data_IF_410532893339
#
_entry.id   IF_410532893339
#
_cell.length_a   1.000
_cell.length_b   1.000
_cell.length_c   1.000
_cell.angle_alpha   90.00
_cell.angle_beta   90.00
_cell.angle_gamma   90.00
#
_symmetry.space_group_name_H-M   'P 1'
#
loop_
_entity.id
_entity.type
_entity.pdbx_description
1 polymer ?
#
# COMPACT_ATOMS: atom_id res chain seq x y z
N UNK A 1 7.73 46.58 -19.96
CA UNK A 1 8.41 45.52 -20.23
C UNK A 1 7.71 44.62 -18.54
N UNK A 2 6.94 43.60 -18.57
CA UNK A 2 6.58 42.90 -17.41
C UNK A 2 7.54 42.09 -16.60
N UNK A 3 7.94 42.61 -15.50
CA UNK A 3 8.62 41.88 -14.76
C UNK A 3 8.49 40.75 -14.67
N UNK A 4 9.74 39.79 -15.02
CA UNK A 4 9.02 38.09 -14.35
C UNK A 4 9.60 38.47 -12.83
N UNK A 5 8.59 37.98 -12.20
CA UNK A 5 8.70 37.69 -10.58
C UNK A 5 9.68 36.47 -10.20
N UNK A 6 10.76 37.45 -9.64
CA UNK A 6 11.94 36.67 -8.83
C UNK A 6 11.29 34.99 -8.17
N UNK A 7 12.43 34.22 -9.12
CA UNK A 7 12.77 33.06 -9.24
C UNK A 7 12.14 31.79 -7.54
N UNK A 8 12.37 32.65 -6.70
CA UNK A 8 11.95 32.50 -5.33
C UNK A 8 10.40 32.15 -4.63
N UNK A 9 9.79 33.36 -5.50
CA UNK A 9 8.40 33.54 -5.65
C UNK A 9 7.67 32.63 -6.24
N UNK A 10 8.00 31.95 -7.55
CA UNK A 10 7.59 31.10 -8.21
C UNK A 10 8.17 29.86 -7.35
N UNK A 11 9.05 29.47 -6.69
CA UNK A 11 9.12 28.48 -5.72
C UNK A 11 8.40 28.36 -4.89
N UNK A 12 7.79 29.05 -4.27
CA UNK A 12 6.70 29.36 -3.48
C UNK A 12 5.59 28.99 -3.67
N UNK A 13 4.78 28.57 -4.93
CA UNK A 13 3.46 28.11 -4.67
C UNK A 13 3.78 26.75 -4.49
N UNK A 14 2.15 26.60 -4.10
CA UNK A 14 2.27 24.98 -3.96
C UNK A 14 2.26 23.92 -4.79
N UNK A 15 1.92 24.75 -6.16
CA UNK A 15 1.68 23.91 -7.61
C UNK A 15 2.93 23.62 -8.25
N UNK A 16 4.35 23.89 -7.24
CA UNK A 16 4.89 23.25 -7.90
C UNK A 16 5.78 22.47 -7.16
N UNK A 17 5.87 21.06 -7.81
CA UNK A 17 6.56 19.90 -6.89
C UNK A 17 8.03 20.12 -6.59
N UNK A 18 8.74 20.31 -5.63
CA UNK A 18 9.98 20.69 -5.41
C UNK A 18 10.97 19.03 -4.96
N UNK A 19 11.41 19.27 -5.96
CA UNK A 19 12.31 17.73 -6.12
C UNK A 19 13.55 17.41 -5.38
N UNK A 20 13.66 18.74 -4.17
CA UNK A 20 14.91 18.52 -3.50
C UNK A 20 14.59 19.28 -1.69
N UNK A 21 13.56 19.63 -1.77
CA UNK A 21 12.66 20.36 -1.00
C UNK A 21 11.92 19.48 0.35
N UNK A 22 12.24 18.23 0.70
CA UNK A 22 11.65 17.18 1.69
C UNK A 22 13.15 17.35 2.80
N UNK A 23 13.81 18.44 2.71
CA UNK A 23 14.50 18.73 4.12
C UNK A 23 13.63 19.47 4.69
N UNK A 24 12.81 19.85 5.08
CA UNK A 24 12.18 20.99 5.62
C UNK A 24 10.24 19.82 6.66
N UNK A 25 10.15 19.21 5.73
CA UNK A 25 8.86 18.30 6.34
C UNK A 25 9.57 17.62 7.70
N UNK A 26 8.99 17.34 8.66
CA UNK A 26 10.02 17.00 9.85
C UNK A 26 10.19 15.41 9.63
N UNK A 27 11.32 15.04 9.72
CA UNK A 27 12.27 13.81 9.05
C UNK A 27 11.02 12.52 9.88
N UNK A 28 10.97 11.96 8.59
CA UNK A 28 9.93 10.71 8.92
C UNK A 28 10.36 9.73 10.12
N UNK A 29 9.80 9.86 11.55
CA UNK A 29 10.07 8.81 12.35
C UNK A 29 10.59 7.27 11.52
N UNK A 30 11.99 7.04 11.54
CA UNK A 30 11.71 6.05 11.10
C UNK A 30 12.31 4.79 12.21
N UNK A 31 11.57 3.88 11.88
CA UNK A 31 11.69 2.83 13.32
C UNK A 31 12.89 1.85 12.91
N UNK A 32 14.09 2.15 14.54
CA UNK A 32 15.04 1.22 13.88
C UNK A 32 14.94 0.02 13.36
N UNK A 33 15.73 -0.41 12.64
CA UNK A 33 15.70 -1.97 12.43
C UNK A 33 16.47 -2.68 13.02
N UNK A 34 17.25 -2.29 14.36
CA UNK A 34 18.07 -3.47 15.25
C UNK A 34 19.24 -3.91 14.48
N UNK A 35 19.53 -3.48 13.28
CA UNK A 35 21.01 -3.52 12.73
C UNK A 35 21.20 -2.30 12.18
N UNK A 36 22.63 -1.79 13.12
CA UNK A 36 23.27 -0.62 13.30
C UNK A 36 23.49 -0.28 11.16
N UNK A 37 24.40 -0.92 10.98
CA UNK A 37 24.62 -1.38 9.48
C UNK A 37 23.72 -1.26 8.82
N UNK A 38 22.39 -1.26 8.69
CA UNK A 38 21.05 -1.40 8.15
C UNK A 38 20.61 0.34 8.26
N UNK A 39 20.49 0.29 9.68
CA UNK A 39 20.27 1.26 10.36
C UNK A 39 21.21 2.82 9.59
N UNK A 40 22.52 2.37 9.21
CA UNK A 40 23.14 3.61 8.61
C UNK A 40 22.91 4.18 6.93
N UNK A 41 22.43 2.60 6.30
CA UNK A 41 22.79 2.44 5.28
C UNK A 41 21.46 3.03 4.44
N UNK A 42 20.19 3.21 5.68
CA UNK A 42 18.78 3.67 4.98
C UNK A 42 18.86 5.01 5.13
N UNK A 43 18.06 5.87 4.02
CA UNK A 43 18.23 7.24 4.04
C UNK A 43 17.74 7.66 5.66
N UNK A 44 16.68 6.80 5.84
CA UNK A 44 16.09 8.12 6.90
C UNK A 44 16.25 7.18 8.54
N UNK A 45 17.88 6.07 7.84
CA UNK A 45 17.90 5.81 9.59
C UNK A 45 17.00 4.37 10.02
N UNK A 46 16.34 4.05 9.72
CA UNK A 46 15.53 2.82 9.46
C UNK A 46 14.77 1.91 8.73
N UNK A 47 13.09 1.69 9.25
CA UNK A 47 12.02 1.11 8.39
C UNK A 47 11.44 2.06 8.73
N UNK A 48 10.15 2.08 7.49
CA UNK A 48 9.20 3.41 7.51
C UNK A 48 8.29 3.25 8.35
N UNK A 49 8.30 4.42 8.79
CA UNK A 49 6.71 4.66 9.99
C UNK A 49 5.57 4.41 9.94
N UNK A 50 4.95 4.12 8.69
CA UNK A 50 4.24 3.74 7.89
C UNK A 50 4.44 3.01 6.21
N UNK A 51 2.81 2.69 6.39
CA UNK A 51 3.15 2.13 4.59
C UNK A 51 4.12 1.01 4.50
N UNK A 52 4.38 0.50 3.27
CA UNK A 52 4.42 -0.71 2.27
C UNK A 52 6.30 -0.59 2.41
N UNK A 53 6.74 -1.77 2.99
CA UNK A 53 7.99 -2.15 2.76
C UNK A 53 8.04 -3.45 1.98
N UNK A 54 8.20 -3.90 0.78
CA UNK A 54 8.73 -5.45 0.19
C UNK A 54 10.21 -5.84 0.57
N UNK A 55 10.15 -6.95 0.77
CA UNK A 55 11.16 -7.51 1.17
C UNK A 55 11.38 -8.85 -0.26
N UNK A 56 12.07 -9.46 -0.99
CA UNK A 56 12.10 -10.09 -2.14
C UNK A 56 13.01 -11.44 -1.65
N UNK A 57 12.61 -12.59 -1.35
CA UNK A 57 13.32 -13.46 -1.22
C UNK A 57 12.89 -14.38 -1.61
N UNK A 58 13.49 -15.97 -1.99
CA UNK A 58 13.38 -17.08 -2.27
C UNK A 58 12.71 -18.12 -1.34
N UNK A 59 13.96 -18.73 -0.63
CA UNK A 59 13.27 -19.08 0.77
C UNK A 59 13.54 -19.27 2.14
N UNK A 60 14.13 -17.83 2.08
CA UNK A 60 14.32 -17.14 3.72
C UNK A 60 13.41 -17.12 4.00
N UNK A 61 13.19 -16.81 5.20
CA UNK A 61 12.25 -16.72 5.75
C UNK A 61 12.13 -15.25 6.35
N UNK A 62 12.22 -13.96 5.86
CA UNK A 62 13.00 -12.49 6.70
C UNK A 62 12.42 -11.98 8.22
N UNK A 63 12.12 -12.99 8.89
CA UNK A 63 11.27 -12.79 10.06
C UNK A 63 12.64 -12.46 10.91
N UNK A 64 13.72 -13.36 11.06
CA UNK A 64 14.84 -12.58 11.61
C UNK A 64 15.36 -11.18 11.55
N UNK A 65 15.39 -10.34 10.05
CA UNK A 65 15.50 -9.36 10.20
C UNK A 65 14.28 -8.57 10.38
N UNK A 66 13.04 -9.12 11.19
CA UNK A 66 11.98 -7.79 11.26
C UNK A 66 11.47 -8.16 12.68
N UNK A 67 12.30 -9.02 13.32
CA UNK A 67 11.82 -9.05 14.76
C UNK A 67 12.63 -8.34 15.80
N UNK A 68 13.77 -7.84 15.44
CA UNK A 68 14.03 -6.91 16.53
C UNK A 68 13.55 -5.69 16.12
N UNK A 69 12.75 -4.92 15.56
CA UNK A 69 11.57 -3.79 14.73
C UNK A 69 10.27 -3.99 15.65
N UNK A 70 10.00 -5.54 15.72
CA UNK A 70 8.61 -5.89 15.92
C UNK A 70 8.33 -5.74 17.47
N UNK A 71 9.55 -6.22 18.09
CA UNK A 71 10.35 -6.37 19.42
C UNK A 71 9.90 -4.85 19.94
N UNK A 72 10.36 -3.93 19.36
CA UNK A 72 9.90 -2.81 19.93
C UNK A 72 9.55 -1.83 19.63
N UNK A 73 8.43 -2.30 18.72
CA UNK A 73 7.28 -1.52 18.82
C UNK A 73 6.40 -1.41 20.04
N UNK A 74 6.52 -1.95 21.13
CA UNK A 74 6.51 -1.49 22.27
C UNK A 74 5.02 -2.17 22.40
N UNK A 75 4.33 -2.04 23.73
CA UNK A 75 2.54 -2.32 23.68
C UNK A 75 1.57 -1.43 22.75
N UNK A 76 2.21 -0.91 21.93
CA UNK A 76 1.38 -0.61 21.06
C UNK A 76 0.58 -1.04 20.19
N UNK A 77 -0.42 -1.67 20.05
CA UNK A 77 -1.25 -2.67 18.92
C UNK A 77 -0.87 -3.32 18.87
N UNK A 78 -1.32 -3.97 17.99
CA UNK A 78 -1.36 -5.50 17.42
C UNK A 78 -0.61 -5.77 16.22
N UNK A 79 0.10 -6.89 16.05
CA UNK A 79 0.87 -7.06 15.07
C UNK A 79 0.04 -8.39 13.98
N UNK A 80 0.17 -8.31 13.02
CA UNK A 80 -0.24 -9.33 12.17
C UNK A 80 0.71 -10.00 11.13
N UNK A 81 0.18 -11.25 11.26
CA UNK A 81 0.79 -12.28 10.26
C UNK A 81 -0.50 -12.91 9.38
N UNK A 82 -0.18 -12.17 8.19
CA UNK A 82 -1.22 -12.44 7.12
C UNK A 82 -0.28 -13.94 6.47
N UNK A 83 -1.28 -15.04 5.98
CA UNK A 83 -0.42 -16.07 5.28
C UNK A 83 0.59 -16.62 5.27
N UNK A 84 1.61 -16.65 6.62
CA UNK A 84 2.65 -17.29 7.18
C UNK A 84 2.34 -18.77 6.37
N UNK A 85 3.91 -18.60 5.96
CA UNK A 85 4.41 -20.07 4.77
C UNK A 85 3.80 -21.54 5.95
N UNK A 86 4.13 -21.26 7.27
CA UNK A 86 3.89 -22.50 8.31
C UNK A 86 3.25 -21.51 9.70
N UNK A 87 2.91 -22.60 10.08
CA UNK A 87 2.11 -21.78 11.58
C UNK A 87 3.42 -21.44 12.74
N UNK A 88 3.71 -20.29 13.16
CA UNK A 88 4.39 -19.60 13.88
C UNK A 88 4.49 -20.38 15.14
N UNK A 89 5.63 -20.71 15.31
CA UNK A 89 5.74 -21.32 16.71
C UNK A 89 5.85 -19.86 17.46
N UNK A 90 4.84 -20.22 18.87
CA UNK A 90 4.46 -19.58 19.49
C UNK A 90 6.12 -19.03 20.95
N UNK A 91 6.82 -19.92 21.23
CA UNK A 91 7.57 -19.69 21.77
C UNK A 91 8.59 -18.98 21.35
N UNK A 92 8.78 -18.83 19.82
CA UNK A 92 9.90 -18.05 19.39
C UNK A 92 9.72 -17.02 18.80
N UNK A 93 8.31 -16.52 19.09
CA UNK A 93 7.39 -15.03 19.23
C UNK A 93 7.98 -14.62 20.55
N UNK A 94 7.16 -14.82 21.55
CA UNK A 94 7.54 -14.75 23.08
C UNK A 94 9.03 -14.52 23.22
N UNK A 95 9.95 -15.34 22.92
CA UNK A 95 11.97 -15.50 22.77
C UNK A 95 12.29 -13.66 22.58
N UNK A 96 11.71 -13.51 21.02
CA UNK A 96 12.09 -12.54 20.23
C UNK A 96 11.36 -11.01 21.19
N UNK A 97 10.73 -11.14 22.29
CA UNK A 97 9.68 -10.21 23.43
C UNK A 97 8.68 -9.79 22.55
N UNK A 98 7.68 -10.15 21.96
CA UNK A 98 6.50 -9.88 21.06
C UNK A 98 5.29 -10.85 21.99
N UNK A 99 4.43 -10.28 22.85
CA UNK A 99 3.43 -10.66 23.80
C UNK A 99 2.44 -11.53 22.67
N UNK A 100 2.02 -13.12 22.88
CA UNK A 100 1.68 -13.61 22.02
C UNK A 100 -0.06 -13.36 21.75
N UNK A 101 -0.92 -12.24 22.87
CA UNK A 101 -1.97 -12.18 22.72
C UNK A 101 -1.89 -10.13 22.15
N UNK A 102 -0.85 -10.17 21.42
CA UNK A 102 -0.98 -9.20 20.45
C UNK A 102 -1.00 -9.80 18.80
N UNK A 103 -0.20 -10.85 18.97
CA UNK A 103 -0.05 -11.91 17.84
C UNK A 103 -1.22 -12.28 17.00
N UNK A 104 -2.01 -11.56 15.96
CA UNK A 104 -3.16 -11.96 15.19
C UNK A 104 -2.62 -13.02 13.91
N UNK A 105 -3.04 -13.85 14.01
CA UNK A 105 -2.76 -14.51 12.71
C UNK A 105 -4.17 -14.71 11.57
N UNK A 106 -4.13 -14.02 10.28
CA UNK A 106 -4.58 -14.29 9.34
C UNK A 106 -4.24 -14.96 8.40
N UNK A 107 -5.48 -15.99 8.13
CA UNK A 107 -5.22 -17.21 7.29
C UNK A 107 -6.67 -17.25 6.70
N UNK A 108 -6.18 -17.81 5.22
CA UNK A 108 -7.52 -17.95 4.51
C UNK A 108 -7.63 -19.21 3.96
N UNK A 109 -8.13 -19.84 3.14
CA UNK A 109 -8.38 -21.07 2.55
C UNK A 109 -7.45 -20.66 0.54
N UNK A 110 -6.72 -21.85 0.18
CA UNK A 110 -5.99 -21.11 -0.93
C UNK A 110 -7.20 -20.86 -1.87
N UNK A 111 -8.31 -21.48 -1.71
CA UNK A 111 -8.99 -21.39 -3.30
C UNK A 111 -9.87 -20.04 -3.34
N UNK A 112 -9.41 -19.50 -1.88
CA UNK A 112 -10.21 -18.02 -1.72
C UNK A 112 -9.02 -16.87 -1.27
N UNK A 113 -8.51 -16.43 -2.13
CA UNK A 113 -7.55 -15.78 -1.83
C UNK A 113 -8.25 -13.78 -1.84
N UNK A 114 -9.23 -13.91 -2.74
CA UNK A 114 -9.88 -12.32 -2.50
C UNK A 114 -10.22 -12.15 -0.92
N UNK A 115 -10.53 -13.14 -0.27
CA UNK A 115 -10.62 -13.27 1.43
C UNK A 115 -9.61 -12.78 1.71
N UNK A 116 -8.58 -13.23 1.63
CA UNK A 116 -7.61 -12.90 2.31
C UNK A 116 -6.82 -11.44 2.21
N UNK A 117 -6.99 -11.30 0.40
CA UNK A 117 -6.55 -9.42 -0.33
C UNK A 117 -7.49 -8.60 0.98
N UNK A 118 -8.91 -8.51 1.05
CA UNK A 118 -10.02 -8.05 1.96
C UNK A 118 -9.46 -8.06 3.41
N UNK A 119 -8.92 -9.02 3.91
CA UNK A 119 -9.27 -8.99 5.70
C UNK A 119 -7.52 -8.21 5.67
N UNK A 120 -6.51 -8.14 4.69
CA UNK A 120 -4.93 -7.76 4.33
C UNK A 120 -5.53 -5.83 4.77
N UNK A 121 -6.12 -5.47 3.78
CA UNK A 121 -6.35 -3.98 3.33
C UNK A 121 -7.45 -3.87 4.58
N UNK A 122 -8.42 -4.29 5.17
CA UNK A 122 -8.68 -3.94 6.38
C UNK A 122 -8.08 -3.99 7.31
N UNK A 123 -7.25 -4.84 8.01
CA UNK A 123 -6.47 -5.04 8.91
C UNK A 123 -5.27 -3.32 8.83
N UNK A 124 -5.07 -3.66 7.53
CA UNK A 124 -3.87 -2.45 7.98
C UNK A 124 -4.21 -0.98 7.66
N UNK A 125 -6.24 -0.66 7.27
CA UNK A 125 -6.59 0.32 7.39
C UNK A 125 -6.82 0.56 8.76
N UNK A 126 -6.96 -0.37 9.83
CA UNK A 126 -6.95 0.12 11.22
C UNK A 126 -6.05 0.68 11.68
N UNK A 127 -6.29 1.58 12.76
CA UNK A 127 -5.33 2.36 13.74
C UNK A 127 -4.67 1.37 14.58
N UNK A 128 -5.59 0.17 15.36
CA UNK A 128 -5.01 -1.00 15.92
C UNK A 128 -3.99 -1.98 15.83
N UNK A 129 -3.44 -1.80 14.65
CA UNK A 129 -2.59 -2.71 13.73
C UNK A 129 -1.11 -1.87 13.46
N UNK A 130 -0.18 -2.21 14.51
CA UNK A 130 1.29 -1.19 14.29
C UNK A 130 1.74 -1.59 13.31
N UNK A 131 1.81 -2.90 13.29
CA UNK A 131 2.85 -4.11 12.14
C UNK A 131 1.98 -5.66 11.98
N UNK A 132 2.50 -5.06 9.98
CA UNK A 132 1.60 -6.44 9.33
C UNK A 132 2.82 -6.56 8.67
N UNK A 133 2.79 -8.31 8.47
CA UNK A 133 3.73 -9.39 7.88
C UNK A 133 2.97 -9.66 6.76
N UNK A 134 2.42 -9.81 5.78
CA UNK A 134 1.99 -10.78 4.49
C UNK A 134 2.89 -10.99 3.60
N UNK A 135 2.57 -12.41 3.70
CA UNK A 135 3.64 -12.93 2.70
C UNK A 135 2.61 -13.34 1.20
N UNK A 136 2.93 -12.83 0.08
CA UNK A 136 2.01 -12.54 -0.51
C UNK A 136 2.30 -14.30 -1.64
N UNK A 137 1.28 -14.62 -2.29
CA UNK A 137 1.93 -16.25 -3.07
C UNK A 137 2.22 -15.31 -4.44
N UNK A 138 3.02 -16.65 -4.51
CA UNK A 138 3.96 -16.35 -6.39
C UNK A 138 3.06 -15.92 -7.16
N UNK A 139 1.85 -16.40 -7.20
CA UNK A 139 0.84 -16.29 -8.48
C UNK A 139 0.37 -14.62 -7.68
N UNK A 140 0.26 -13.77 -6.98
CA UNK A 140 0.28 -12.94 -6.81
C UNK A 140 1.02 -11.40 -7.12
N UNK A 141 0.37 -11.27 -8.57
CA UNK A 141 1.09 -10.29 -9.65
C UNK A 141 0.55 -8.52 -9.84
N UNK A 142 -1.19 -8.42 -9.05
CA UNK A 142 -1.44 -7.36 -8.99
C UNK A 142 -0.74 -6.48 -8.81
N UNK A 143 -0.35 -5.44 -9.55
CA UNK A 143 0.48 -3.97 -8.90
C UNK A 143 -1.21 -3.45 -8.35
N UNK A 144 -2.22 -3.69 -8.74
CA UNK A 144 -3.08 -2.66 -7.79
C UNK A 144 -3.24 -3.19 -6.42
N UNK A 145 -3.02 -4.19 -6.03
CA UNK A 145 -3.26 -4.91 -4.38
C UNK A 145 -2.13 -3.89 -3.57
N UNK A 146 -0.80 -4.11 -4.31
CA UNK A 146 0.44 -3.49 -3.40
C UNK A 146 0.10 -1.97 -3.03
N UNK A 147 -0.49 -1.36 -4.33
CA UNK A 147 -0.84 0.08 -4.14
C UNK A 147 -1.94 0.08 -2.94
N UNK A 148 -3.00 -0.54 -3.01
CA UNK A 148 -4.17 -0.18 -2.12
C UNK A 148 -3.84 -0.99 -0.94
N UNK A 149 -2.73 -1.80 -0.43
CA UNK A 149 -2.04 -1.90 0.78
C UNK A 149 -1.26 -1.27 1.22
N UNK A 150 -0.11 -0.37 0.35
CA UNK A 150 0.25 0.86 0.82
C UNK A 150 -0.67 1.72 1.07
N UNK A 151 -1.83 2.34 0.38
CA UNK A 151 -2.49 3.58 0.90
C UNK A 151 -3.09 2.94 2.69
N UNK A 152 -4.28 1.75 2.18
CA UNK A 152 -4.46 1.59 3.24
C UNK A 152 -3.25 1.44 4.74
N UNK A 153 -2.14 0.87 4.72
CA UNK A 153 -1.25 0.94 5.33
C UNK A 153 -0.42 2.26 6.01
N UNK A 154 -0.59 3.40 4.85
CA UNK A 154 -0.79 4.25 4.97
C UNK A 154 -1.73 5.38 5.87
N UNK A 155 -3.61 5.23 5.78
CA UNK A 155 -4.38 5.25 6.50
C UNK A 155 -4.01 4.64 8.33
N UNK A 156 -4.22 3.61 8.28
CA UNK A 156 -4.17 3.30 9.34
C UNK A 156 -2.63 3.28 10.41
N UNK A 157 -1.99 4.20 10.20
CA UNK A 157 -0.49 4.33 10.06
C UNK A 157 0.49 3.00 10.45
N UNK A 158 0.14 1.61 9.87
CA UNK A 158 0.77 0.63 10.14
C UNK A 158 1.56 0.55 9.40
N UNK A 159 2.98 -0.39 9.87
CA UNK A 159 3.77 -0.61 8.70
C UNK A 159 3.78 -2.09 8.30
N UNK A 160 3.78 -2.33 7.30
CA UNK A 160 3.33 -3.34 6.32
C UNK A 160 4.34 -3.81 5.51
N UNK A 161 4.74 -5.21 5.64
CA UNK A 161 5.92 -5.70 5.07
C UNK A 161 5.50 -6.64 4.22
N UNK A 162 5.28 -6.59 2.92
CA UNK A 162 5.06 -7.50 1.82
C UNK A 162 6.54 -8.19 1.95
N UNK A 163 6.34 -9.91 1.73
CA UNK A 163 7.29 -10.70 1.76
C UNK A 163 6.88 -11.46 0.31
N UNK A 164 7.82 -11.71 -0.46
CA UNK A 164 7.16 -11.76 -1.62
C UNK A 164 8.95 -12.75 -2.56
N UNK A 165 8.80 -13.49 -3.67
CA UNK A 165 10.08 -14.13 -4.28
C UNK A 165 10.45 -13.43 -5.01
N UNK A 166 11.80 -13.68 -5.11
CA UNK A 166 12.64 -12.99 -5.75
C UNK A 166 12.96 -12.37 -6.82
N UNK A 167 11.84 -13.35 -7.77
CA UNK A 167 11.37 -13.04 -9.15
C UNK A 167 11.06 -11.63 -9.35
N UNK A 168 9.92 -11.10 -8.23
CA UNK A 168 9.92 -9.73 -8.49
C UNK A 168 10.50 -8.72 -8.17
N UNK A 169 11.97 -8.87 -8.31
CA UNK A 169 12.95 -8.00 -8.30
C UNK A 169 12.68 -7.02 -9.41
N UNK A 170 12.39 -6.88 -10.72
CA UNK A 170 12.14 -6.07 -11.40
C UNK A 170 10.75 -5.68 -11.88
N UNK A 171 9.94 -6.04 -11.33
CA UNK A 171 8.62 -5.69 -11.30
C UNK A 171 8.79 -4.28 -10.84
N UNK A 172 7.99 -3.54 -11.43
CA UNK A 172 7.24 -1.88 -10.55
C UNK A 172 6.21 -2.32 -9.72
N UNK A 173 6.60 -1.18 -8.26
CA UNK A 173 6.35 -1.46 -7.26
C UNK A 173 5.88 0.03 -6.46
N UNK A 174 4.91 0.05 -5.88
CA UNK A 174 4.49 1.03 -5.16
C UNK A 174 5.32 1.95 -3.73
N UNK A 175 6.15 0.28 -3.15
CA UNK A 175 6.55 -0.44 -1.99
C UNK A 175 7.72 1.30 -1.80
N UNK A 176 7.65 2.23 -1.21
CA UNK A 176 9.10 2.99 -0.93
C UNK A 176 10.54 2.28 -0.51
N UNK A 177 10.28 1.76 0.04
CA UNK A 177 11.41 0.70 0.15
C UNK A 177 11.05 -0.91 -0.21
N UNK A 178 12.42 -1.54 -0.39
CA UNK A 178 12.08 -2.34 -1.32
C UNK A 178 13.77 -3.05 -0.80
N UNK A 179 13.57 -4.67 -0.62
CA UNK A 179 14.70 -5.23 0.04
C UNK A 179 14.95 -6.48 -0.82
N UNK A 180 16.44 -6.63 -1.29
CA UNK A 180 16.16 -8.31 -2.07
C UNK A 180 17.48 -8.85 -0.70
N UNK A 181 16.86 -10.21 -0.80
CA UNK A 181 17.73 -11.11 0.57
C UNK A 181 18.10 -11.90 -0.27
N UNK A 182 19.43 -12.41 -0.09
CA UNK A 182 19.76 -13.57 -0.61
C UNK A 182 20.62 -14.56 0.66
N UNK A 183 20.43 -15.68 0.64
CA UNK A 183 21.53 -16.88 1.79
C UNK A 183 22.69 -16.43 1.02
N UNK A 184 24.12 -16.32 2.49
CA UNK A 184 24.97 -16.88 1.87
C UNK A 184 25.10 -18.64 1.99
N UNK A 185 25.70 -19.01 1.18
CA UNK A 185 25.97 -20.57 1.43
C UNK A 185 26.04 -21.72 2.92
N UNK A 186 25.45 -21.08 3.99
CA UNK A 186 26.38 -21.28 5.33
C UNK A 186 25.10 -21.57 6.15
N UNK A 187 25.14 -22.45 6.98
CA UNK A 187 24.46 -22.44 7.69
C UNK A 187 23.83 -21.65 8.89
N UNK A 188 25.27 -21.35 9.39
CA UNK A 188 25.08 -19.77 10.18
C UNK A 188 25.64 -18.54 9.47
N UNK A 189 25.44 -18.40 7.89
CA UNK A 189 25.97 -17.54 7.29
C UNK A 189 25.13 -15.99 7.45
N UNK A 190 26.02 -15.28 7.35
CA UNK A 190 25.41 -13.95 6.76
C UNK A 190 24.52 -13.83 5.95
N UNK A 191 23.61 -12.77 5.91
CA UNK A 191 22.53 -12.54 4.50
C UNK A 191 23.20 -11.51 3.66
N UNK A 192 23.58 -11.50 2.47
CA UNK A 192 23.64 -10.34 1.44
C UNK A 192 22.24 -10.06 1.38
N UNK A 193 21.99 -8.72 1.65
CA UNK A 193 20.98 -7.78 1.51
C UNK A 193 21.35 -6.59 0.70
N UNK A 194 20.42 -5.92 0.02
CA UNK A 194 20.66 -5.09 -1.36
C UNK A 194 19.02 -4.24 -1.29
N UNK A 195 19.58 -3.27 -0.75
CA UNK A 195 18.89 -1.77 -1.03
C UNK A 195 17.98 -1.46 -2.70
N UNK A 196 17.12 -2.09 -3.40
CA UNK A 196 16.39 -2.28 -4.28
C UNK A 196 15.91 -0.77 -4.28
N UNK A 197 15.05 -0.37 -3.66
CA UNK A 197 14.56 1.21 -3.75
C UNK A 197 14.43 1.53 -2.12
N UNK A 198 14.35 3.01 -2.16
CA UNK A 198 14.47 3.64 -1.32
C UNK A 198 13.82 4.66 -0.76
N UNK A 199 13.13 5.79 -0.31
CA UNK A 199 12.86 7.54 -0.24
C UNK A 199 14.24 8.01 0.15
N UNK A 200 14.58 8.79 -0.84
CA UNK A 200 15.46 9.62 -0.34
C UNK A 200 17.18 9.03 -0.72
N UNK A 201 16.97 7.95 -0.33
CA UNK A 201 18.66 7.68 -0.70
C UNK A 201 18.39 7.18 -2.06
N UNK A 202 19.95 6.01 -2.14
CA UNK A 202 20.74 5.66 -3.63
C UNK A 202 19.99 3.73 -3.32
N UNK A 203 19.42 3.58 -4.45
CA UNK A 203 19.59 2.07 -4.70
C UNK A 203 20.22 1.34 -5.39
N UNK A 204 20.59 0.34 -5.06
CA UNK A 204 21.57 -0.96 -5.77
C UNK A 204 22.87 -0.92 -4.70
N UNK A 205 22.72 -0.29 -3.01
CA UNK A 205 23.75 -1.09 -2.09
C UNK A 205 23.35 -2.23 -1.53
N UNK A 206 24.69 -2.67 -1.39
CA UNK A 206 24.52 -3.86 -0.89
C UNK A 206 25.76 -4.19 0.00
N UNK A 207 25.02 -4.84 1.33
CA UNK A 207 25.48 -4.88 2.73
C UNK A 207 25.47 -6.27 3.03
N UNK A 208 26.60 -6.79 4.02
CA UNK A 208 26.34 -8.45 3.97
C UNK A 208 26.23 -7.95 6.21
N UNK A 209 24.63 -8.84 6.42
CA UNK A 209 24.60 -8.53 7.87
C UNK A 209 25.05 -9.68 8.56
N UNK A 210 24.91 -9.83 9.70
CA UNK A 210 25.35 -11.07 10.64
C UNK A 210 23.82 -11.44 10.68
N UNK A 211 23.22 -12.46 10.31
CA UNK A 211 21.63 -12.89 10.62
C UNK A 211 21.63 -13.96 12.01
N UNK A 212 22.85 -13.78 12.83
CA UNK A 212 22.87 -14.49 13.79
C UNK A 212 23.46 -12.96 14.94
N UNK A 213 23.08 -12.16 14.76
CA UNK A 213 23.49 -10.62 15.94
C UNK A 213 23.83 -11.18 17.11
N UNK A 214 24.38 -11.20 18.39
CA UNK A 214 25.07 -12.04 19.26
C UNK A 214 23.30 -12.01 20.38
N UNK A 215 22.89 -10.93 20.53
CA UNK A 215 21.59 -10.17 21.22
C UNK A 215 20.25 -12.07 20.77
N UNK A 216 20.23 -12.49 19.48
CA UNK A 216 19.71 -14.03 18.86
C UNK A 216 20.26 -14.99 19.32
N UNK A 217 21.99 -15.35 19.75
CA UNK A 217 22.28 -16.60 20.01
C UNK A 217 22.29 -16.88 21.15
N UNK A 218 21.29 -16.48 22.50
CA UNK A 218 20.66 -17.35 23.63
C UNK A 218 20.17 -18.42 22.72
N UNK A 219 20.10 -19.55 23.35
CA UNK A 219 19.30 -20.46 23.17
C UNK A 219 18.23 -20.69 23.58
N UNK A 220 16.98 -21.03 22.97
CA UNK A 220 15.59 -21.17 23.45
C UNK A 220 15.67 -21.74 25.01
N UNK A 221 15.19 -21.60 25.92
CA UNK A 221 15.90 -21.99 27.29
C UNK A 221 14.72 -23.00 27.15
N UNK A 222 14.72 -24.39 26.54
CA UNK A 222 14.19 -25.58 26.54
C UNK A 222 13.20 -25.70 25.76
N UNK A 223 12.79 -27.04 24.91
CA UNK A 223 11.42 -27.38 23.96
C UNK A 223 10.44 -26.70 24.69
N UNK A 224 9.92 -25.59 24.79
CA UNK A 224 8.29 -25.61 25.12
C UNK A 224 7.91 -27.01 24.75
N UNK A 225 7.51 -27.65 25.86
CA UNK A 225 6.89 -29.26 26.22
C UNK A 225 5.42 -28.40 25.17
N UNK A 226 4.59 -29.23 24.02
CA UNK A 226 3.94 -28.69 23.54
C UNK A 226 2.52 -29.26 24.80
N UNK A 227 2.31 -28.39 25.63
CA UNK A 227 1.50 -28.61 26.44
C UNK A 227 -0.07 -28.74 25.97
N UNK A 228 0.07 -29.14 25.38
CA UNK A 228 -1.54 -29.83 24.96
C UNK A 228 -2.58 -29.22 24.97
N UNK A 229 -2.85 -27.82 24.80
CA UNK A 229 -3.84 -27.02 24.89
C UNK A 229 -5.35 -27.86 25.49
N UNK A 230 -5.57 -28.45 26.78
CA UNK A 230 -6.88 -28.73 27.48
C UNK A 230 -7.47 -27.05 27.28
N UNK A 231 -8.43 -26.77 26.33
CA UNK A 231 -9.18 -25.71 25.71
C UNK A 231 -7.89 -24.80 25.17
N UNK A 232 -8.64 -25.24 23.57
CA UNK A 232 -8.36 -23.94 23.05
C UNK A 232 -9.91 -23.60 22.85
N UNK A 233 -10.35 -22.79 23.80
CA UNK A 233 -11.49 -21.96 23.52
C UNK A 233 -11.70 -21.13 22.35
N UNK A 234 -12.59 -21.83 21.22
CA UNK A 234 -12.59 -21.31 20.21
C UNK A 234 -13.34 -20.05 19.91
N UNK A 235 -12.64 -19.07 20.51
CA UNK A 235 -13.68 -17.35 20.92
C UNK A 235 -13.92 -17.65 19.62
N UNK A 236 -15.32 -17.95 19.11
CA UNK A 236 -15.98 -17.02 18.11
C UNK A 236 -16.50 -15.72 18.67
N UNK A 237 -15.59 -14.78 18.21
CA UNK A 237 -16.07 -13.48 18.79
C UNK A 237 -17.62 -13.41 18.28
N UNK A 238 -18.54 -13.21 19.33
CA UNK A 238 -20.27 -12.95 19.06
C UNK A 238 -20.10 -11.59 18.92
N UNK A 239 -19.88 -11.87 17.35
CA UNK A 239 -19.98 -10.11 16.45
C UNK A 239 -21.45 -9.54 16.79
N UNK A 240 -21.30 -8.08 17.63
CA UNK A 240 -22.64 -7.34 17.88
C UNK A 240 -23.74 -7.34 16.47
N UNK A 241 -24.65 -7.91 16.48
CA UNK A 241 -26.07 -8.07 15.27
C UNK A 241 -25.66 -6.98 14.67
N UNK A 242 -25.12 -6.93 13.50
CA UNK A 242 -25.69 -6.07 12.61
C UNK A 242 -26.48 -5.51 12.20
N UNK A 243 -27.17 -4.91 12.92
CA UNK A 243 -28.27 -3.80 12.23
C UNK A 243 -28.72 -3.88 10.69
N UNK A 244 -29.33 -4.37 10.25
CA UNK A 244 -29.56 -4.33 8.57
C UNK A 244 -29.54 -2.78 8.39
N UNK A 245 -28.50 -2.15 7.84
CA UNK A 245 -28.60 -1.10 7.52
C UNK A 245 -29.79 -0.92 6.44
N UNK A 246 -30.18 0.33 6.53
CA UNK A 246 -31.80 0.37 5.81
C UNK A 246 -31.16 0.86 4.54
N UNK A 247 -32.14 0.11 3.77
CA UNK A 247 -32.08 -0.29 2.26
C UNK A 247 -32.07 0.87 1.38
N UNK A 248 -30.82 1.41 0.79
CA UNK A 248 -30.74 2.14 0.17
C UNK A 248 -32.02 2.84 -0.26
N UNK A 249 -32.71 4.10 -0.49
CA UNK A 249 -33.37 4.52 -1.50
C UNK A 249 -33.53 3.85 -2.75
N UNK A 250 -34.22 3.51 -3.50
CA UNK A 250 -34.41 3.00 -5.07
C UNK A 250 -33.37 4.14 -6.01
N UNK A 251 -32.95 4.11 -6.58
CA UNK A 251 -32.35 4.62 -7.35
C UNK A 251 -33.17 5.55 -8.21
N UNK A 252 -33.90 6.51 -8.64
CA UNK A 252 -34.49 6.60 -9.51
C UNK A 252 -34.19 6.35 -11.01
N UNK A 253 -34.83 6.09 -12.03
CA UNK A 253 -34.75 5.15 -13.27
C UNK A 253 -33.17 6.15 -13.89
N UNK A 254 -32.38 5.85 -14.41
CA UNK A 254 -31.67 6.37 -15.42
C UNK A 254 -32.16 7.81 -15.74
N UNK A 255 -32.02 8.81 -15.78
CA UNK A 255 -32.07 9.70 -16.57
C UNK A 255 -30.68 9.68 -17.70
N UNK A 256 -30.79 8.92 -18.76
CA UNK A 256 -30.33 8.82 -19.85
C UNK A 256 -30.34 9.70 -20.84
N UNK A 257 -29.27 10.84 -20.64
CA UNK A 257 -29.42 12.04 -21.22
C UNK A 257 -29.23 11.09 -22.92
N UNK A 258 -30.24 11.82 -23.47
CA UNK A 258 -30.06 11.50 -24.82
C UNK A 258 -28.98 11.63 -25.46
N UNK A 259 -28.06 10.72 -26.61
CA UNK A 259 -27.64 11.53 -27.56
C UNK A 259 -28.60 12.03 -28.76
N UNK A 260 -28.01 12.95 -29.37
CA UNK A 260 -29.74 12.96 -30.40
C UNK A 260 -29.31 12.57 -31.30
N UNK A 261 -30.87 11.70 -31.76
CA UNK A 261 -31.36 11.38 -32.76
C UNK A 261 -32.62 10.16 -32.15
N UNK A 262 -33.01 10.07 -31.16
CA UNK A 262 -34.41 9.83 -30.96
C UNK A 262 -35.14 10.43 -29.65
N UNK A 263 -36.71 10.56 -30.87
CA UNK A 263 -37.28 11.38 -30.05
C UNK A 263 -38.09 10.53 -28.71
N UNK A 264 -38.33 10.20 -27.84
CA UNK A 264 -39.43 9.75 -26.78
C UNK A 264 -39.91 11.00 -26.31
N UNK A 265 -41.69 10.93 -26.58
CA UNK A 265 -42.38 12.25 -26.79
C UNK A 265 -42.30 12.49 -25.29
N UNK A 266 -42.21 13.87 -24.20
CA UNK A 266 -42.22 14.64 -23.35
C UNK A 266 -43.75 14.04 -22.57
N UNK A 267 -43.71 13.55 -21.34
CA UNK A 267 -44.89 13.26 -20.60
C UNK A 267 -45.34 15.01 -20.03
N UNK A 268 -47.06 14.74 -20.00
CA UNK A 268 -47.69 15.93 -19.91
C UNK A 268 -47.24 16.21 -18.26
N UNK A 269 -46.76 16.94 -17.69
CA UNK A 269 -47.14 17.40 -16.03
C UNK A 269 -47.73 18.81 -15.96
N UNK A 270 -48.79 17.47 -15.13
CA UNK A 270 -50.45 18.25 -14.58
C UNK A 270 -49.75 19.22 -13.03
N UNK A 271 -49.83 20.46 -13.46
CA UNK A 271 -49.28 21.59 -12.05
C UNK A 271 -50.47 22.15 -11.76
N UNK A 272 -50.72 21.87 -10.27
CA UNK A 272 -51.88 22.51 -10.20
C UNK A 272 -51.76 24.05 -10.00
N UNK A 273 -52.18 24.98 -10.61
CA UNK A 273 -52.91 26.55 -10.16
C UNK A 273 -51.42 27.35 -10.00
N UNK A 274 -50.77 28.18 -11.00
CA UNK A 274 -50.84 29.82 -10.35
C UNK A 274 -51.13 30.64 -11.07
N UNK A 275 -51.52 31.63 -10.11
CA UNK A 275 -52.55 32.73 -10.60
C UNK A 275 -52.10 33.62 -11.50
N UNK A 276 -52.37 33.99 -12.58
CA UNK A 276 -52.21 34.81 -13.86
C UNK A 276 -51.47 36.43 -13.55
N UNK A 277 -50.24 36.45 -13.75
CA UNK A 277 -49.90 37.80 -13.57
C UNK A 277 -48.86 37.85 -14.78
N UNK A 278 -48.82 38.90 -15.69
CA UNK A 278 -48.58 39.14 -16.71
C UNK A 278 -46.87 39.42 -16.25
N UNK A 279 -45.96 39.14 -16.38
CA UNK A 279 -43.96 39.85 -16.89
C UNK A 279 -44.51 39.31 -17.78
N UNK A 280 -43.79 40.22 -19.18
CA UNK A 280 -42.76 39.89 -20.36
C UNK A 280 -41.61 39.58 -20.11
N UNK A 281 -40.80 38.82 -20.59
CA UNK A 281 -39.25 38.31 -20.99
C UNK A 281 -38.62 38.76 -21.89
N UNK A 282 -37.61 39.48 -21.90
CA UNK A 282 -36.93 40.23 -23.02
C UNK A 282 -36.50 38.88 -23.74
N UNK A 283 -36.59 39.36 -24.89
CA UNK A 283 -36.17 39.18 -26.50
C UNK A 283 -34.99 38.18 -26.43
N UNK A 284 -34.94 36.81 -26.90
CA UNK A 284 -33.68 36.26 -26.98
C UNK A 284 -32.95 36.77 -27.87
N UNK A 285 -31.48 36.69 -27.97
CA UNK A 285 -30.36 36.70 -28.81
C UNK A 285 -29.88 36.53 -29.94
N UNK A 286 -29.33 36.57 -31.40
CA UNK A 286 -28.99 35.57 -32.42
C UNK A 286 -28.36 34.56 -32.11
N UNK A 287 -28.54 33.75 -32.45
CA UNK A 287 -27.62 32.37 -32.55
C UNK A 287 -26.68 32.96 -34.39
N UNK A 288 -25.48 32.64 -33.56
CA UNK A 288 -24.33 32.27 -34.93
C UNK A 288 -24.23 31.37 -35.89
N UNK A 289 -24.12 31.50 -36.93
CA UNK A 289 -24.05 30.31 -38.25
C UNK A 289 -22.35 28.96 -37.93
N UNK A 290 -22.65 28.21 -37.95
CA UNK A 290 -21.84 26.89 -37.75
C UNK A 290 -21.71 27.12 -39.13
N UNK A 291 -19.99 27.20 -39.12
CA UNK A 291 -19.21 26.64 -40.63
C UNK A 291 -18.81 25.20 -40.34
N UNK A 292 -18.85 24.40 -41.29
CA UNK A 292 -18.15 23.27 -41.61
C UNK A 292 -16.50 23.11 -42.22
N UNK A 293 -15.95 21.79 -42.50
CA UNK A 293 -14.81 21.97 -41.76
C UNK A 293 -13.68 21.08 -42.76
N UNK A 294 -12.34 21.98 -42.40
CA UNK A 294 -10.78 22.00 -43.16
C UNK A 294 -9.89 20.33 -43.05
N UNK A 295 -9.89 19.59 -43.96
CA UNK A 295 -8.93 18.61 -44.04
C UNK A 295 -7.60 18.62 -43.93
N UNK A 296 -6.87 17.61 -44.31
CA UNK A 296 -5.72 17.30 -44.33
C UNK A 296 -4.28 17.45 -43.31
N UNK A 297 -3.47 16.49 -43.11
CA UNK A 297 -2.49 16.02 -43.95
C UNK A 297 -1.65 15.19 -43.25
N UNK A 298 -2.09 14.01 -43.12
CA UNK A 298 -1.02 12.78 -42.68
C UNK A 298 0.50 12.81 -43.11
N UNK A 299 1.53 13.01 -42.75
CA UNK A 299 2.68 13.16 -43.28
C UNK A 299 3.82 11.40 -42.55
N UNK A 300 3.44 10.56 -43.87
CA UNK A 300 4.26 9.54 -43.91
C UNK A 300 5.80 10.09 -43.89
N UNK A 301 6.93 9.91 -43.17
CA UNK A 301 7.86 9.77 -43.63
C UNK A 301 8.39 8.00 -43.67
N UNK A 302 8.98 7.34 -44.87
CA UNK A 302 9.72 6.61 -45.13
C UNK A 302 11.31 6.52 -44.82
N UNK A 303 11.76 5.31 -44.33
CA UNK A 303 13.69 5.23 -44.37
C UNK A 303 13.99 5.82 -45.53
N UNK A 304 15.35 5.87 -45.03
CA UNK A 304 16.29 5.85 -46.44
C UNK A 304 17.88 5.67 -45.63
N UNK A 305 18.42 4.23 -45.81
CA UNK A 305 19.44 3.53 -45.94
C UNK A 305 20.66 4.39 -46.72
N UNK A 306 21.92 4.69 -45.64
CA UNK A 306 22.99 4.79 -46.20
C UNK A 306 24.09 4.69 -45.03
N UNK A 307 24.84 3.84 -45.88
CA UNK A 307 26.45 2.80 -45.60
C UNK A 307 27.44 4.27 -45.06
N UNK A 308 28.37 4.03 -44.40
CA UNK A 308 29.81 3.99 -44.51
C UNK A 308 30.52 3.61 -42.82
#
# INVERSE_FOLDING_TARGET
MPTQPPLQSLLHRPDIWRGRDSAGASRPTARPTGFAALDSALHHGGWPAHGLTEILCEALCPLRLLLPALARTGDEGLVVLANPPALPGAAAWQAAGIPLERLLLLTAPANQPALLRRACLEAASSDAVTAMLVWLPRQERDPRLLRRLHLAAQQGRCWLVAIRDSHFRHHSSPAPLRLGLTPVQQPEADVQLEIIKQPGGWAGQQMTLAWFPPSLRQPATAPAHAATPAHMDTHSPTLPAITPRPEPPQEPPEYRLGLPGKAAAPPVLDLPGRPAGDVPLPAAAPVAPKTPPAAARRRRRRAVDQEH
#
